data_IF_361275861488
#
_entry.id   IF_361275861488
#
_cell.length_a   1.000
_cell.length_b   1.000
_cell.length_c   1.000
_cell.angle_alpha   90.00
_cell.angle_beta   90.00
_cell.angle_gamma   90.00
#
_symmetry.space_group_name_H-M   'P 1'
#
loop_
_entity.id
_entity.type
_entity.pdbx_description
1 polymer ?
#
# COMPACT_ATOMS: atom_id res chain seq x y z
N UNK A 1 22.12 3.33 -7.67
CA UNK A 1 21.47 3.16 -6.55
C UNK A 1 20.37 4.40 -6.25
N UNK A 2 19.29 4.33 -5.99
CA UNK A 2 18.35 5.27 -5.35
C UNK A 2 17.65 4.75 -4.56
N UNK A 3 17.44 5.99 -3.51
CA UNK A 3 16.29 5.88 -2.32
C UNK A 3 15.15 5.78 -2.62
N UNK A 4 14.01 4.89 -1.89
CA UNK A 4 13.00 4.70 -2.56
C UNK A 4 12.44 5.96 -1.31
N UNK A 5 11.93 6.88 -2.17
CA UNK A 5 10.84 7.79 -0.62
C UNK A 5 10.06 7.75 -0.14
N UNK A 6 8.73 6.69 -1.61
CA UNK A 6 7.76 6.59 -0.94
C UNK A 6 6.99 5.66 -2.13
N UNK A 7 5.78 5.13 -0.96
CA UNK A 7 4.86 3.96 -2.10
C UNK A 7 3.79 4.40 -2.03
N UNK A 8 2.60 3.88 -3.34
CA UNK A 8 1.19 4.26 -3.17
C UNK A 8 0.73 2.93 -3.24
N UNK A 9 -0.12 1.97 -2.33
CA UNK A 9 -0.98 0.41 -2.69
C UNK A 9 -2.04 1.03 -2.64
N UNK A 10 -2.65 0.69 -4.00
CA UNK A 10 -4.25 0.20 -4.10
C UNK A 10 -4.78 -0.71 -3.77
N UNK A 11 -5.33 -0.66 -3.22
CA UNK A 11 -6.21 -2.20 -3.18
C UNK A 11 -7.71 -2.25 -3.05
N UNK A 12 -8.00 -2.95 -3.92
CA UNK A 12 -9.89 -3.40 -4.07
C UNK A 12 -9.99 -5.00 -4.21
N UNK A 13 -10.96 -4.32 -2.96
CA UNK A 13 -11.55 -5.68 -2.31
C UNK A 13 -13.12 -6.17 -3.08
N UNK A 14 -12.95 -7.68 -3.44
CA UNK A 14 -14.26 -7.81 -4.46
C UNK A 14 -16.00 -7.59 -3.67
N UNK A 15 -16.59 -7.18 -5.08
CA UNK A 15 -18.55 -6.56 -4.76
C UNK A 15 -18.98 -8.07 -4.89
N UNK A 16 -18.24 -9.49 -3.79
CA UNK A 16 -18.86 -10.36 -3.82
C UNK A 16 -19.28 -10.69 -2.31
N UNK A 17 -20.38 -11.56 -2.19
CA UNK A 17 -20.72 -11.41 -0.50
C UNK A 17 -19.85 -12.45 -0.10
N UNK A 18 -19.42 -12.17 1.28
CA UNK A 18 -18.15 -12.36 2.29
C UNK A 18 -17.02 -11.82 1.61
N UNK A 19 -16.92 -10.90 0.81
CA UNK A 19 -15.41 -10.40 0.71
C UNK A 19 -14.73 -9.99 1.62
N UNK A 20 -15.04 -9.02 2.30
CA UNK A 20 -15.03 -8.10 3.15
C UNK A 20 -13.74 -8.87 4.25
N UNK A 21 -12.94 -8.12 5.11
CA UNK A 21 -11.64 -8.87 5.95
C UNK A 21 -12.13 -8.15 7.29
N UNK A 22 -11.54 -8.68 8.64
CA UNK A 22 -11.21 -8.17 9.58
C UNK A 22 -9.37 -8.28 9.78
N UNK A 23 -9.14 -9.02 8.82
CA UNK A 23 -7.75 -9.50 9.22
C UNK A 23 -6.77 -8.18 8.64
N UNK A 24 -5.35 -8.80 9.15
CA UNK A 24 -4.36 -7.90 8.69
C UNK A 24 -3.58 -8.31 7.47
N UNK A 25 -3.39 -6.92 6.42
CA UNK A 25 -2.71 -6.77 5.25
C UNK A 25 -1.65 -6.98 5.06
N UNK A 26 -0.43 -7.06 4.58
CA UNK A 26 0.79 -6.57 4.35
C UNK A 26 1.43 -6.44 3.34
N UNK A 27 2.31 -5.36 2.76
CA UNK A 27 2.88 -5.14 1.09
C UNK A 27 3.98 -5.76 1.77
N UNK A 28 4.85 -6.50 0.92
CA UNK A 28 6.28 -6.89 1.05
C UNK A 28 6.79 -6.22 0.10
N UNK A 29 8.03 -5.50 0.21
CA UNK A 29 8.29 -4.48 -0.96
C UNK A 29 10.01 -4.04 -0.19
N UNK A 30 10.72 -4.79 -1.21
CA UNK A 30 12.19 -3.98 -1.06
C UNK A 30 13.00 -5.04 0.34
N UNK A 31 12.33 -5.99 0.52
CA UNK A 31 12.73 -6.79 2.16
C UNK A 31 12.33 -6.16 2.79
N UNK A 32 11.43 -5.75 2.98
CA UNK A 32 10.89 -5.42 4.45
C UNK A 32 9.31 -5.49 4.11
N UNK A 33 8.75 -6.23 4.83
CA UNK A 33 7.01 -5.57 5.08
C UNK A 33 6.26 -4.19 5.56
N UNK A 34 5.16 -3.93 5.66
CA UNK A 34 4.53 -2.72 5.67
C UNK A 34 3.25 -3.51 5.88
N UNK A 35 2.78 -2.73 7.20
CA UNK A 35 1.58 -2.94 7.50
C UNK A 35 0.70 -1.89 7.04
N UNK A 36 -0.87 -2.21 5.74
CA UNK A 36 -1.24 -2.07 5.19
C UNK A 36 -2.94 -1.43 6.12
N UNK A 37 -3.10 -0.34 6.81
CA UNK A 37 -3.87 -0.33 7.65
C UNK A 37 -4.17 1.78 7.87
N UNK A 38 -5.59 1.79 7.58
CA UNK A 38 -6.03 2.85 7.92
C UNK A 38 -6.68 3.38 9.25
N UNK A 39 -7.80 4.66 9.58
CA UNK A 39 -8.18 4.65 10.40
C UNK A 39 -9.38 4.70 10.29
N UNK A 40 -9.92 4.02 9.03
CA UNK A 40 -11.06 3.52 8.50
C UNK A 40 -11.15 1.99 8.43
N UNK A 41 -12.50 1.70 8.01
CA UNK A 41 -13.11 0.25 8.18
C UNK A 41 -12.45 -0.43 6.78
N UNK A 42 -11.23 -0.53 6.77
CA UNK A 42 -10.46 -1.21 5.60
C UNK A 42 -10.56 -2.70 5.30
N UNK A 43 -11.00 -2.70 3.31
CA UNK A 43 -10.81 -4.13 3.12
C UNK A 43 -12.05 -4.23 3.14
N UNK A 44 -13.11 -3.54 3.53
CA UNK A 44 -14.72 -3.58 3.47
C UNK A 44 -14.98 -4.16 1.74
N UNK A 45 -16.23 -5.23 2.01
CA UNK A 45 -17.15 -5.49 0.26
C UNK A 45 -17.15 -4.09 -0.27
N UNK A 46 -16.44 -4.48 -1.64
CA UNK A 46 -16.65 -3.01 -2.32
C UNK A 46 -15.54 -2.19 -2.55
N UNK A 47 -14.51 -2.51 -1.10
CA UNK A 47 -13.86 -0.92 -0.71
C UNK A 47 -13.00 -0.92 -2.08
N UNK A 48 -12.54 0.55 -2.62
CA UNK A 48 -11.37 0.99 -3.09
C UNK A 48 -10.35 1.71 -2.69
N UNK A 49 -9.33 1.24 -2.20
CA UNK A 49 -8.85 2.12 -0.92
C UNK A 49 -7.11 2.51 -1.04
N UNK A 50 -6.26 3.48 -1.96
CA UNK A 50 -5.08 3.60 -2.12
C UNK A 50 -4.76 4.12 -0.36
N UNK A 51 -3.31 3.70 -0.64
CA UNK A 51 -2.71 3.60 0.69
C UNK A 51 -1.00 4.14 0.75
N UNK A 52 -1.16 5.15 1.02
CA UNK A 52 0.61 5.93 0.55
C UNK A 52 1.55 6.04 1.77
N UNK A 53 2.51 5.64 1.31
CA UNK A 53 4.01 5.75 2.82
C UNK A 53 4.63 6.51 2.13
N UNK A 54 5.48 6.79 3.05
CA UNK A 54 6.42 7.97 2.96
C UNK A 54 5.78 8.84 2.39
N UNK A 55 7.16 9.50 1.20
CA UNK A 55 6.76 10.76 0.24
C UNK A 55 6.49 10.06 -0.99
N UNK A 56 5.03 10.88 -1.26
CA UNK A 56 4.72 10.12 -2.73
C UNK A 56 4.45 11.36 -3.60
N UNK A 57 3.85 11.39 -4.41
CA UNK A 57 3.08 12.59 -4.95
C UNK A 57 2.19 12.85 -4.39
N UNK A 58 1.63 13.53 -3.45
CA UNK A 58 0.36 13.39 -3.10
C UNK A 58 0.14 15.34 -4.40
N UNK A 59 -0.71 14.24 -5.79
CA UNK A 59 -1.31 15.61 -6.43
C UNK A 59 -2.51 16.07 -4.89
N UNK A 60 -2.10 17.02 -4.77
CA UNK A 60 -3.25 18.19 -3.89
C UNK A 60 -4.64 17.81 -5.40
N UNK A 61 -5.02 17.36 -4.82
CA UNK A 61 -6.18 17.33 -5.67
C UNK A 61 -7.34 18.40 -5.34
N UNK A 62 -7.24 19.22 -6.78
CA UNK A 62 -7.96 20.43 -6.22
C UNK A 62 -9.52 20.24 -5.47
N UNK A 63 -8.94 21.59 -5.29
CA UNK A 63 -9.70 21.42 -3.90
C UNK A 63 -11.86 21.19 -4.34
N UNK A 64 -11.85 20.27 -3.82
CA UNK A 64 -13.56 19.86 -5.30
C UNK A 64 -13.78 18.28 -5.21
N UNK A 65 -12.44 17.10 -4.88
CA UNK A 65 -13.15 15.81 -5.08
C UNK A 65 -12.56 15.28 -3.47
N UNK A 66 -13.83 14.43 -3.33
CA UNK A 66 -14.15 13.82 -1.83
C UNK A 66 -13.03 13.01 -1.55
N UNK A 67 -12.31 13.88 -0.12
CA UNK A 67 -11.79 12.45 0.50
C UNK A 67 -11.62 10.98 0.21
N UNK A 68 -12.48 10.38 -0.20
CA UNK A 68 -13.11 9.16 0.45
C UNK A 68 -12.25 7.90 0.33
N UNK A 69 -11.25 7.88 -0.77
CA UNK A 69 -11.13 7.03 -1.14
C UNK A 69 -9.12 6.93 -1.54
N UNK A 70 -8.65 7.50 -0.93
CA UNK A 70 -6.99 7.57 -0.86
C UNK A 70 -6.57 8.09 0.59
N UNK A 71 -6.58 7.09 1.35
CA UNK A 71 -5.88 7.34 3.01
C UNK A 71 -4.63 6.97 3.01
N UNK A 72 -3.91 8.34 3.59
CA UNK A 72 -2.27 7.62 4.02
C UNK A 72 -2.58 6.42 4.94
N UNK A 73 -1.43 5.46 5.08
CA UNK A 73 -1.52 4.00 5.22
C UNK A 73 -1.20 4.46 6.99
N UNK A 74 -2.12 4.82 7.64
CA UNK A 74 -1.80 5.18 9.14
C UNK A 74 -0.59 6.25 9.55
N UNK A 75 -1.32 7.57 8.86
CA UNK A 75 -0.38 8.88 8.80
C UNK A 75 -1.20 9.20 9.88
N UNK A 76 -0.81 9.51 11.31
CA UNK A 76 -0.53 10.44 11.77
C UNK A 76 -0.25 11.58 11.74
N UNK A 77 -0.94 12.60 10.87
CA UNK A 77 -0.97 14.21 10.45
C UNK A 77 -1.25 14.11 11.58
N UNK A 78 -0.98 14.74 12.94
CA UNK A 78 -1.64 15.23 13.83
C UNK A 78 -0.27 16.41 13.56
N UNK A 79 -0.63 17.07 12.75
CA UNK A 79 0.44 18.63 12.89
C UNK A 79 1.88 18.38 13.44
N UNK A 80 2.73 18.17 12.45
CA UNK A 80 4.15 18.60 13.30
C UNK A 80 4.99 17.61 14.03
N UNK A 81 4.93 15.77 13.62
CA UNK A 81 5.30 15.02 14.03
C UNK A 81 5.71 13.92 13.18
N UNK A 82 6.84 13.65 12.85
CA UNK A 82 7.12 12.31 11.74
C UNK A 82 7.80 11.37 13.02
N UNK A 83 6.56 10.57 13.55
CA UNK A 83 7.04 9.23 13.85
C UNK A 83 5.93 8.68 14.21
N UNK A 84 4.70 8.15 14.36
CA UNK A 84 5.46 6.58 15.46
C UNK A 84 5.65 5.14 14.45
N UNK A 85 6.58 4.56 14.19
CA UNK A 85 7.08 3.29 14.00
C UNK A 85 6.64 2.55 12.69
N UNK A 86 7.31 1.93 12.01
CA UNK A 86 7.36 0.89 11.14
C UNK A 86 7.19 0.97 9.39
N UNK A 87 6.34 2.03 8.92
CA UNK A 87 5.50 2.07 7.63
C UNK A 87 6.49 2.64 6.99
N UNK A 88 7.59 4.01 7.63
CA UNK A 88 7.85 5.02 6.39
C UNK A 88 9.17 4.47 5.69
N UNK A 89 9.37 4.22 4.27
CA UNK A 89 10.36 3.03 4.01
C UNK A 89 11.84 3.90 4.21
N UNK A 90 11.97 5.18 4.64
CA UNK A 90 12.80 5.98 4.67
C UNK A 90 13.81 5.82 6.37
N UNK A 91 12.97 5.15 7.07
CA UNK A 91 13.25 5.33 8.29
C UNK A 91 13.72 4.12 8.81
N UNK A 92 14.18 3.32 9.92
CA UNK A 92 15.38 2.03 10.01
C UNK A 92 16.04 1.90 8.95
N UNK A 93 15.45 0.46 8.47
CA UNK A 93 16.01 0.12 6.92
C UNK A 93 15.84 0.86 5.72
N UNK A 94 16.76 2.11 5.54
CA UNK A 94 16.10 2.66 4.51
C UNK A 94 16.12 1.51 3.06
N UNK A 95 15.29 1.72 2.21
CA UNK A 95 15.00 1.02 1.00
C UNK A 95 15.60 1.86 -0.03
N UNK A 96 16.43 1.04 -1.08
CA UNK A 96 16.47 1.63 -2.52
C UNK A 96 16.38 0.61 -3.29
N UNK A 97 16.50 1.44 -4.92
CA UNK A 97 16.25 0.15 -5.91
C UNK A 97 16.52 -0.84 -6.25
N UNK A 98 17.62 -1.20 -5.56
CA UNK A 98 18.92 -2.22 -5.41
C UNK A 98 17.68 -2.72 -4.65
N UNK A 99 17.40 -3.26 -3.56
CA UNK A 99 16.76 -3.48 -2.59
C UNK A 99 15.34 -4.24 -3.48
N UNK A 100 14.69 -3.43 -3.92
CA UNK A 100 14.00 -3.62 -4.96
C UNK A 100 14.14 -4.78 -6.37
N UNK A 101 14.96 -4.07 -6.77
CA UNK A 101 15.22 -5.37 -7.63
C UNK A 101 15.97 -7.06 -7.28
N UNK A 102 16.20 -7.31 -6.24
CA UNK A 102 16.35 -8.28 -5.61
C UNK A 102 15.21 -9.25 -4.84
N UNK A 103 14.21 -8.63 -4.62
CA UNK A 103 13.69 -9.11 -3.07
C UNK A 103 12.25 -8.91 -4.03
N UNK A 104 11.40 -10.12 -3.73
CA UNK A 104 10.22 -10.19 -3.75
C UNK A 104 9.59 -9.07 -3.59
N UNK A 105 8.28 -8.87 -4.50
CA UNK A 105 7.10 -8.16 -4.38
C UNK A 105 5.97 -8.84 -3.99
N UNK A 106 5.09 -8.46 -3.20
CA UNK A 106 3.70 -9.64 -2.21
C UNK A 106 3.06 -8.85 -1.59
N UNK A 107 1.63 -9.13 -1.50
CA UNK A 107 0.62 -9.18 -0.61
C UNK A 107 0.70 -10.50 0.05
N UNK A 108 0.44 -10.03 1.57
CA UNK A 108 0.21 -11.09 2.39
C UNK A 108 -0.62 -10.84 3.30
N UNK A 109 -1.85 -11.58 3.85
CA UNK A 109 -3.11 -11.92 4.35
C UNK A 109 -2.63 -12.73 5.63
N UNK A 110 -3.14 -11.91 7.05
CA UNK A 110 -3.24 -12.70 7.99
C UNK A 110 -4.40 -12.46 8.39
N UNK A 111 -4.74 -13.66 8.58
CA UNK A 111 -6.54 -14.03 9.10
C UNK A 111 -7.01 -13.61 10.43
N UNK A 112 -7.97 -13.21 10.31
CA UNK A 112 -8.15 -12.38 12.05
C UNK A 112 -10.18 -12.82 12.06
N UNK A 113 -10.29 -13.19 13.33
CA UNK A 113 -12.07 -13.10 14.02
C UNK A 113 -12.63 -14.47 12.97
N UNK A 114 -13.85 -14.25 12.90
CA UNK A 114 -15.05 -15.32 12.16
C UNK A 114 -14.74 -15.72 10.92
N UNK A 115 -14.65 -14.32 9.74
CA UNK A 115 -14.01 -14.59 8.72
C UNK A 115 -13.03 -14.67 8.34
N UNK A 116 -12.14 -16.03 8.01
CA UNK A 116 -11.00 -16.14 8.06
C UNK A 116 -10.20 -16.32 6.41
N UNK A 117 -11.49 -15.24 5.42
CA UNK A 117 -11.00 -15.05 3.96
C UNK A 117 -11.10 -14.14 3.87
N UNK A 118 -10.39 -13.71 2.81
CA UNK A 118 -10.87 -12.23 2.16
C UNK A 118 -10.53 -12.35 0.61
N UNK A 119 -11.48 -11.44 0.07
CA UNK A 119 -11.72 -11.61 -1.51
C UNK A 119 -11.22 -10.56 -2.14
N UNK A 120 -9.53 -10.68 -3.04
CA UNK A 120 -8.79 -9.15 -3.45
C UNK A 120 -9.31 -9.23 -5.05
N UNK A 121 -9.81 -8.44 -5.25
CA UNK A 121 -10.20 -8.33 -6.84
C UNK A 121 -9.09 -7.51 -7.35
N UNK A 122 -8.28 -6.33 -6.72
CA UNK A 122 -6.85 -6.28 -7.39
C UNK A 122 -6.15 -5.71 -6.62
N UNK A 123 -5.10 -5.18 -7.06
CA UNK A 123 -3.86 -4.96 -6.20
C UNK A 123 -2.82 -4.31 -6.92
N UNK A 124 -2.34 -2.97 -6.40
CA UNK A 124 -1.26 -2.03 -7.54
C UNK A 124 -0.40 -1.09 -6.82
N UNK A 125 0.57 -1.37 -6.98
CA UNK A 125 2.07 -1.18 -6.15
C UNK A 125 3.18 0.07 -6.98
N UNK A 126 2.86 1.33 -6.12
CA UNK A 126 3.49 2.11 -6.94
C UNK A 126 4.66 3.00 -6.42
N UNK A 127 5.92 2.71 -6.68
CA UNK A 127 7.40 3.15 -6.13
C UNK A 127 7.63 4.23 -6.63
N UNK A 128 8.22 5.31 -5.80
CA UNK A 128 8.61 6.29 -5.99
C UNK A 128 9.79 7.33 -5.20
N UNK A 129 11.01 7.48 -6.23
CA UNK A 129 12.06 8.09 -5.92
C UNK A 129 12.36 9.48 -6.23
N UNK A 130 13.72 9.90 -5.43
CA UNK A 130 13.35 11.67 -5.63
C UNK A 130 12.90 12.08 -4.40
N UNK A 131 13.31 13.28 -3.81
CA UNK A 131 12.65 14.03 -3.29
C UNK A 131 12.83 15.37 -3.68
N UNK A 132 11.34 16.16 -3.04
CA UNK A 132 11.67 17.77 -3.06
C UNK A 132 13.35 17.98 -1.89
N UNK A 133 14.01 18.67 -1.64
CA UNK A 133 14.85 18.61 -0.92
C UNK A 133 14.41 19.36 0.28
N UNK A 134 13.18 20.70 0.09
CA UNK A 134 12.58 21.63 0.57
C UNK A 134 11.13 20.75 1.30
N UNK A 135 11.07 19.50 1.52
CA UNK A 135 9.45 19.15 1.96
C UNK A 135 8.12 20.12 1.43
N UNK A 136 8.44 20.50 0.32
CA UNK A 136 7.53 21.85 -0.50
C UNK A 136 6.97 20.64 -0.84
N UNK A 137 5.35 20.63 -0.95
CA UNK A 137 4.25 20.27 -1.73
C UNK A 137 4.31 20.37 -3.35
N UNK A 138 5.22 20.96 -3.81
CA UNK A 138 5.08 21.13 -5.20
C UNK A 138 6.29 20.23 -6.30
N UNK A 139 4.99 19.48 -6.67
CA UNK A 139 4.75 19.39 -8.06
C UNK A 139 5.94 17.95 -8.78
N UNK A 140 7.30 18.34 -8.89
CA UNK A 140 7.85 17.90 -10.17
C UNK A 140 9.08 16.68 -9.79
N UNK A 141 9.88 17.17 -8.63
CA UNK A 141 10.86 15.94 -8.26
C UNK A 141 10.62 14.46 -7.62
N UNK A 142 8.95 14.03 -8.19
CA UNK A 142 8.73 12.35 -7.91
C UNK A 142 9.36 11.56 -9.35
N UNK A 143 10.10 10.61 -9.20
CA UNK A 143 10.72 9.55 -10.55
C UNK A 143 9.60 8.41 -10.13
N UNK A 144 8.66 7.87 -11.09
CA UNK A 144 8.30 6.02 -10.44
C UNK A 144 9.15 5.05 -11.00
N UNK A 145 9.86 4.57 -10.09
CA UNK A 145 10.63 3.87 -10.31
C UNK A 145 10.62 2.14 -10.75
N UNK A 146 9.26 2.02 -9.94
CA UNK A 146 8.42 0.96 -10.36
C UNK A 146 6.81 0.95 -10.25
N UNK A 147 6.47 -0.25 -11.30
CA UNK A 147 4.90 -0.60 -10.92
C UNK A 147 4.46 -1.96 -10.90
N UNK A 148 4.14 -2.10 -10.04
CA UNK A 148 3.49 -3.80 -9.80
C UNK A 148 2.41 -3.96 -9.70
N UNK A 149 1.51 -4.86 -9.75
CA UNK A 149 -0.11 -4.90 -10.08
C UNK A 149 -0.52 -6.43 -10.35
N UNK A 150 -1.32 -7.04 -9.39
CA UNK A 150 -2.31 -8.51 -9.59
C UNK A 150 -1.61 -8.97 -11.06
N UNK A 151 -1.07 -10.11 -11.30
CA UNK A 151 -1.42 -10.82 -12.85
C UNK A 151 -2.79 -10.92 -13.10
N UNK A 152 -2.81 -10.38 -14.61
CA UNK A 152 -4.09 -10.35 -15.63
C UNK A 152 -4.95 -11.66 -15.09
N UNK A 153 -6.31 -11.91 -15.28
CA UNK A 153 -6.92 -12.45 -15.54
C UNK A 153 -7.06 -13.46 -14.26
N UNK A 154 -6.49 -13.39 -12.99
CA UNK A 154 -6.53 -13.75 -11.92
C UNK A 154 -8.22 -13.19 -11.38
N UNK A 155 -9.25 -13.91 -11.43
CA UNK A 155 -10.41 -13.73 -10.75
C UNK A 155 -10.51 -13.98 -9.87
N UNK A 156 -11.72 -13.47 -8.92
CA UNK A 156 -12.28 -14.57 -7.50
C UNK A 156 -10.98 -14.53 -6.75
N UNK A 157 -10.34 -14.25 -6.55
CA UNK A 157 -8.70 -14.26 -5.72
C UNK A 157 -9.25 -14.16 -4.33
N UNK A 158 -9.35 -15.72 -3.32
CA UNK A 158 -9.65 -15.78 -2.16
C UNK A 158 -8.00 -15.80 -1.15
N UNK A 159 -8.22 -15.07 -0.41
CA UNK A 159 -7.01 -15.43 0.60
C UNK A 159 -7.15 -15.98 1.32
N UNK A 160 -6.53 -16.72 2.66
CA UNK A 160 -7.15 -17.01 3.90
C UNK A 160 -6.58 -18.46 4.75
N UNK A 161 -6.84 -19.06 5.74
CA UNK A 161 -6.69 -20.54 5.73
C UNK A 161 -7.19 -21.31 5.08
N UNK A 162 -8.10 -21.85 4.04
CA UNK A 162 -8.65 -22.20 2.89
C UNK A 162 -8.01 -22.05 1.97
N UNK A 163 -7.39 -21.09 1.63
CA UNK A 163 -6.68 -20.89 0.02
C UNK A 163 -5.34 -21.03 0.14
N UNK A 164 -4.53 -19.55 0.09
CA UNK A 164 -2.77 -19.34 0.34
C UNK A 164 -3.20 -18.13 1.33
N UNK A 165 -2.16 -17.89 1.83
CA UNK A 165 -1.95 -16.24 2.51
C UNK A 165 -1.29 -15.12 1.95
N UNK A 166 -0.66 -15.61 0.61
CA UNK A 166 0.36 -14.27 -0.26
C UNK A 166 -0.10 -14.65 -1.93
N UNK A 167 -0.01 -13.46 -2.13
CA UNK A 167 -0.01 -12.93 -3.71
C UNK A 167 1.33 -12.59 -3.70
N UNK A 168 1.88 -12.95 -4.82
CA UNK A 168 3.37 -12.69 -5.35
C UNK A 168 2.73 -11.70 -6.17
N UNK A 169 3.54 -10.36 -7.03
CA UNK A 169 3.26 -9.47 -7.68
C UNK A 169 4.78 -9.07 -8.36
N UNK A 170 5.64 -10.02 -8.05
CA UNK A 170 6.66 -10.68 -9.04
C UNK A 170 7.63 -11.31 -8.37
#
# INVERSE_FOLDING_TARGET
>A
MTQISGFECRIVTSDVDGAGTNGRVYLGLAGREFGVNSRLDDFERGSDLSYVFGLAPVKQLDQGIQWENRIRAWDKYVFGSIAEHGNDPRVGFTLDTTNLSQSPVYIRFETAGSNPSWNLADVWVLVYTGTDRDYTLQGDHFTVAALFRKPEGLKNLWLGDNYGKMLFLR
#
